data_IF_763905348521
#
_entry.id   IF_763905348521
#
_cell.length_a   1.000
_cell.length_b   1.000
_cell.length_c   1.000
_cell.angle_alpha   90.00
_cell.angle_beta   90.00
_cell.angle_gamma   90.00
#
_symmetry.space_group_name_H-M   'P 1'
#
loop_
_entity.id
_entity.type
_entity.pdbx_description
1 polymer ?
#
# COMPACT_ATOMS: atom_id res chain seq x y z
N UNK A 1 4.51 14.64 10.96
CA UNK A 1 5.89 15.30 10.22
C UNK A 1 4.44 15.50 8.94
N UNK A 2 4.44 16.88 8.39
CA UNK A 2 3.62 17.04 7.13
C UNK A 2 4.06 16.59 6.19
N UNK A 3 4.34 15.61 5.78
CA UNK A 3 5.32 15.36 4.37
C UNK A 3 4.59 16.20 2.99
N UNK A 4 4.83 17.27 3.10
CA UNK A 4 5.20 17.67 1.47
C UNK A 4 5.56 17.48 0.46
N UNK A 5 4.82 16.61 -0.15
CA UNK A 5 5.76 15.94 -1.98
C UNK A 5 5.51 16.97 -2.28
N UNK A 6 6.61 18.08 -3.36
CA UNK A 6 6.80 19.25 -4.07
C UNK A 6 6.75 19.22 -5.51
N UNK A 7 5.82 18.15 -5.74
CA UNK A 7 5.03 17.90 -7.18
C UNK A 7 4.19 16.48 -6.90
N UNK A 8 3.23 16.59 -6.54
CA UNK A 8 2.02 15.56 -6.40
C UNK A 8 0.37 16.14 -7.37
N UNK A 9 0.44 15.31 -8.55
CA UNK A 9 -1.00 15.43 -9.35
C UNK A 9 -2.13 14.26 -8.33
N UNK A 10 -3.02 14.79 -8.48
CA UNK A 10 -4.19 13.59 -7.77
C UNK A 10 -4.65 12.88 -8.95
N UNK A 11 -5.30 11.76 -8.62
CA UNK A 11 -6.09 11.28 -9.86
C UNK A 11 -6.84 10.75 -9.05
N UNK A 12 -7.49 11.27 -8.12
CA UNK A 12 -8.64 10.39 -7.89
C UNK A 12 -8.29 9.49 -6.35
N UNK A 13 -9.26 9.65 -5.36
CA UNK A 13 -9.40 8.17 -4.32
C UNK A 13 -9.24 6.99 -4.64
N UNK A 14 -8.87 6.20 -4.01
CA UNK A 14 -8.70 4.92 -3.96
C UNK A 14 -9.93 4.04 -3.40
N UNK A 15 -10.06 2.93 -3.95
CA UNK A 15 -11.44 2.21 -3.55
C UNK A 15 -10.57 1.18 -3.33
N UNK A 16 -9.58 0.71 -3.06
CA UNK A 16 -8.75 -0.60 -2.65
C UNK A 16 -8.57 -0.66 -1.20
N UNK A 17 -8.76 -1.77 -0.42
CA UNK A 17 -8.21 -2.48 0.46
C UNK A 17 -8.48 -1.08 1.73
N UNK A 18 -6.72 -1.41 2.18
CA UNK A 18 -6.30 -0.47 3.48
C UNK A 18 -6.11 1.09 2.49
N UNK A 19 -6.13 1.38 1.65
CA UNK A 19 -6.25 2.90 0.18
C UNK A 19 -7.84 3.57 0.10
N UNK A 20 -8.27 2.84 0.54
CA UNK A 20 -10.05 3.41 0.34
C UNK A 20 -10.62 4.39 0.84
N UNK A 21 -10.94 5.45 0.14
CA UNK A 21 -11.18 6.75 0.41
C UNK A 21 -9.62 7.94 0.36
N UNK A 22 -8.55 7.14 -0.05
CA UNK A 22 -7.10 7.70 0.04
C UNK A 22 -6.55 8.45 -0.71
N UNK A 23 -6.68 9.67 -1.42
CA UNK A 23 -6.16 10.13 -2.59
C UNK A 23 -5.11 9.45 -3.51
N UNK A 24 -4.68 9.44 -4.61
CA UNK A 24 -3.73 8.45 -5.10
C UNK A 24 -3.27 9.93 -6.16
N UNK A 25 -2.05 9.73 -6.19
CA UNK A 25 -1.08 10.83 -6.65
C UNK A 25 0.07 10.13 -8.33
N UNK A 26 0.13 10.91 -8.90
CA UNK A 26 1.52 10.46 -9.82
C UNK A 26 2.39 11.62 -9.58
N UNK A 27 3.37 11.23 -10.54
CA UNK A 27 4.66 12.36 -10.35
C UNK A 27 4.25 13.49 -11.32
N UNK A 28 4.02 13.65 -12.56
CA UNK A 28 3.28 14.57 -13.41
C UNK A 28 2.10 14.87 -13.51
N UNK A 29 1.75 16.27 -14.17
CA UNK A 29 0.58 16.74 -14.71
C UNK A 29 -0.17 15.73 -15.82
N UNK A 30 1.60 15.78 -16.88
CA UNK A 30 0.56 15.35 -17.83
C UNK A 30 0.50 13.39 -18.00
N UNK A 31 0.93 12.69 -17.05
CA UNK A 31 0.35 11.71 -16.40
C UNK A 31 -0.99 11.30 -16.03
N UNK A 32 -1.16 12.37 -15.14
CA UNK A 32 -2.43 12.44 -14.45
C UNK A 32 -3.46 13.12 -15.12
N UNK A 33 -3.16 14.11 -16.56
CA UNK A 33 -4.09 14.07 -17.56
C UNK A 33 -4.68 12.81 -18.02
N UNK A 34 -3.26 12.18 -18.51
CA UNK A 34 -3.52 10.60 -19.12
C UNK A 34 -4.35 9.98 -18.41
N UNK A 35 -4.24 9.24 -16.96
CA UNK A 35 -4.70 8.57 -16.40
C UNK A 35 -6.36 9.19 -15.90
N UNK A 36 -6.56 9.93 -15.91
CA UNK A 36 -7.97 11.12 -15.55
C UNK A 36 -8.93 10.54 -16.95
N UNK A 37 -8.03 10.49 -18.46
CA UNK A 37 -8.52 10.61 -19.94
C UNK A 37 -9.30 9.10 -19.75
N UNK A 38 -7.96 8.30 -19.44
CA UNK A 38 -8.64 6.95 -19.40
C UNK A 38 -9.93 6.40 -18.88
N UNK A 39 -9.77 6.97 -17.58
CA UNK A 39 -11.10 7.03 -16.70
C UNK A 39 -11.94 7.49 -17.06
N UNK A 40 -12.40 8.49 -17.99
CA UNK A 40 -13.38 9.50 -18.40
C UNK A 40 -13.79 7.84 -19.53
N UNK A 41 -13.06 8.12 -20.23
CA UNK A 41 -12.99 7.25 -21.74
C UNK A 41 -13.57 5.66 -20.91
N UNK A 42 -13.14 5.19 -19.92
CA UNK A 42 -13.46 3.90 -19.89
C UNK A 42 -15.05 3.51 -18.99
N UNK A 43 -15.30 4.81 -18.52
CA UNK A 43 -16.58 5.13 -17.20
C UNK A 43 -17.35 5.25 -18.70
N UNK A 44 -17.35 5.75 -19.61
CA UNK A 44 -18.10 6.01 -21.08
C UNK A 44 -18.34 4.76 -21.62
N UNK A 45 -17.64 3.90 -21.89
CA UNK A 45 -17.45 2.19 -22.22
C UNK A 45 -18.18 1.42 -21.41
N UNK A 46 -18.01 1.61 -19.83
CA UNK A 46 -19.24 1.00 -19.12
C UNK A 46 -20.88 1.35 -18.97
N UNK A 47 -20.80 2.63 -19.44
CA UNK A 47 -22.29 3.21 -19.44
C UNK A 47 -22.70 2.39 -20.67
N UNK A 48 -21.85 2.84 -21.83
CA UNK A 48 -22.55 2.36 -23.42
C UNK A 48 -22.51 0.78 -22.74
N UNK A 49 -22.07 -0.22 -22.07
CA UNK A 49 -22.41 -1.32 -21.98
C UNK A 49 -23.64 -1.67 -20.98
N UNK A 50 -24.07 -0.71 -20.00
CA UNK A 50 -24.66 -0.88 -18.81
C UNK A 50 -24.60 -1.81 -18.06
N UNK A 51 -23.45 -1.55 -17.60
CA UNK A 51 -21.70 -1.95 -16.48
C UNK A 51 -21.99 -1.04 -15.21
N UNK A 52 -22.65 -1.43 -14.30
CA UNK A 52 -22.47 -0.09 -13.19
C UNK A 52 -20.54 -0.36 -12.68
N UNK A 53 -20.88 0.70 -11.70
CA UNK A 53 -19.15 1.20 -10.57
C UNK A 53 -18.67 2.25 -11.90
N UNK A 54 -17.29 3.02 -11.50
CA UNK A 54 -16.46 2.95 -12.39
C UNK A 54 -15.02 2.77 -12.04
N UNK A 55 -14.20 3.22 -13.20
CA UNK A 55 -12.84 3.23 -12.84
C UNK A 55 -12.13 3.70 -12.02
N UNK A 56 -11.25 3.27 -11.34
CA UNK A 56 -10.93 3.79 -10.17
C UNK A 56 -8.81 3.41 -9.96
N UNK A 57 -7.95 4.50 -9.49
CA UNK A 57 -6.70 4.39 -9.27
C UNK A 57 -6.85 2.87 -8.06
N UNK A 58 -6.49 2.06 -8.14
CA UNK A 58 -6.38 1.24 -6.56
C UNK A 58 -5.02 2.10 -6.20
N UNK A 59 -3.97 1.83 -6.58
CA UNK A 59 -2.69 2.46 -6.37
C UNK A 59 -1.76 3.44 -7.38
N UNK A 60 -1.20 4.44 -6.97
CA UNK A 60 -0.87 4.86 -7.93
C UNK A 60 0.81 5.55 -7.20
N UNK A 61 1.73 6.52 -7.34
CA UNK A 61 2.78 6.74 -6.76
C UNK A 61 3.03 6.30 -4.82
N UNK A 62 4.10 5.67 -4.78
CA UNK A 62 3.91 5.00 -3.64
C UNK A 62 5.11 5.19 -2.62
N UNK A 63 4.99 5.31 -1.36
CA UNK A 63 6.30 5.81 -0.66
C UNK A 63 7.51 4.91 -0.42
N UNK A 64 8.75 4.96 -0.35
CA UNK A 64 9.58 4.06 0.13
C UNK A 64 9.20 3.29 1.13
N UNK A 65 8.67 3.71 2.49
CA UNK A 65 8.24 3.68 3.36
C UNK A 65 7.17 2.22 3.39
N UNK A 66 5.96 2.40 2.56
CA UNK A 66 4.83 1.63 2.13
C UNK A 66 5.80 0.67 1.36
N UNK A 67 6.32 0.82 0.46
CA UNK A 67 6.93 -0.04 -0.64
C UNK A 67 7.96 -1.13 0.16
N UNK A 68 8.48 -1.12 0.90
CA UNK A 68 9.45 -1.71 2.28
C UNK A 68 8.12 -2.36 3.09
N UNK A 69 7.12 -1.67 3.53
CA UNK A 69 5.83 -2.60 4.12
C UNK A 69 5.17 -3.77 3.60
N UNK A 70 4.82 -3.43 1.94
CA UNK A 70 4.50 -4.29 1.43
C UNK A 70 5.52 -5.52 0.83
N UNK A 71 6.76 -5.17 0.73
CA UNK A 71 7.74 -5.98 0.23
C UNK A 71 7.92 -7.26 1.38
N UNK A 72 7.71 -6.86 2.71
CA UNK A 72 8.08 -7.27 4.30
C UNK A 72 7.39 -8.27 4.06
N UNK A 73 6.02 -7.88 4.14
CA UNK A 73 4.51 -8.26 4.26
C UNK A 73 4.17 -9.03 2.91
N UNK A 74 5.02 -9.36 1.80
CA UNK A 74 4.24 -10.12 0.68
C UNK A 74 3.41 -11.29 0.80
N UNK A 75 3.65 -12.14 0.89
CA UNK A 75 3.21 -13.47 1.62
C UNK A 75 2.04 -13.28 2.65
N UNK A 76 2.22 -12.47 3.51
CA UNK A 76 1.02 -12.38 4.32
C UNK A 76 0.05 -11.74 3.40
N UNK A 77 0.13 -10.89 2.89
CA UNK A 77 -0.59 -10.06 2.17
C UNK A 77 -1.83 -10.89 0.80
N UNK A 78 -0.80 -11.92 0.63
CA UNK A 78 -1.43 -12.32 -0.84
C UNK A 78 -0.97 -11.55 -1.92
N UNK A 79 0.35 -10.17 -1.71
CA UNK A 79 0.63 -9.27 -2.71
C UNK A 79 1.67 -9.66 -3.51
N UNK A 80 1.73 -9.28 -4.85
CA UNK A 80 3.54 -9.60 -5.81
C UNK A 80 3.60 -8.01 -5.66
N UNK A 81 4.53 -7.64 -5.48
CA UNK A 81 5.06 -6.40 -4.90
C UNK A 81 6.82 -6.66 -5.25
N UNK A 82 7.50 -5.50 -6.09
CA UNK A 82 8.32 -5.39 -6.10
C UNK A 82 9.87 -4.72 -5.16
N UNK A 83 11.09 -5.24 -5.24
CA UNK A 83 11.77 -4.96 -4.26
C UNK A 83 11.84 -3.23 -4.05
N UNK A 84 11.99 -2.70 -2.67
CA UNK A 84 12.30 -1.43 -2.52
C UNK A 84 13.13 -0.81 -3.23
N UNK A 85 12.69 0.61 -4.13
CA UNK A 85 13.84 1.29 -4.57
C UNK A 85 13.28 0.76 -6.17
N UNK A 86 13.09 0.02 -6.81
CA UNK A 86 13.04 -0.62 -8.08
C UNK A 86 11.60 -0.89 -8.42
N UNK A 87 10.49 -0.45 -7.38
CA UNK A 87 9.39 -0.54 -7.79
C UNK A 87 8.69 0.75 -8.79
N UNK A 88 8.46 0.72 -10.17
CA UNK A 88 7.87 1.36 -10.88
C UNK A 88 6.84 2.77 -10.18
N UNK A 89 6.37 2.25 -8.74
CA UNK A 89 5.01 3.06 -7.95
C UNK A 89 6.47 4.11 -7.15
N UNK A 90 7.84 3.78 -6.87
CA UNK A 90 8.84 4.62 -6.05
C UNK A 90 8.48 6.13 -6.09
N UNK A 91 8.74 7.04 -4.89
CA UNK A 91 8.28 8.09 -4.90
C UNK A 91 9.13 9.44 -5.39
N UNK A 92 10.14 8.61 -5.39
CA UNK A 92 11.67 9.83 -5.85
C UNK A 92 11.96 9.25 -7.37
N UNK A 93 12.52 8.12 -8.00
CA UNK A 93 12.79 7.79 -8.84
C UNK A 93 11.53 7.22 -10.49
N UNK A 94 10.52 7.08 -9.67
CA UNK A 94 9.61 6.89 -10.70
C UNK A 94 8.26 7.16 -10.19
N UNK A 95 7.10 6.58 -9.75
CA UNK A 95 5.57 6.91 -9.40
C UNK A 95 4.99 7.42 -10.89
N UNK A 96 4.92 6.84 -11.68
CA UNK A 96 3.86 6.85 -13.43
C UNK A 96 3.41 5.61 -13.33
N UNK A 97 3.70 4.85 -12.37
CA UNK A 97 2.87 3.57 -12.51
C UNK A 97 1.20 3.13 -11.13
N UNK A 98 0.32 2.41 -11.99
CA UNK A 98 -0.97 2.96 -11.80
C UNK A 98 -1.68 1.01 -11.81
N UNK A 99 -2.08 1.09 -10.58
CA UNK A 99 -2.87 -0.13 -10.50
C UNK A 99 -4.57 0.19 -10.57
N UNK A 100 -5.33 -0.16 -11.45
CA UNK A 100 -7.02 -0.56 -11.47
C UNK A 100 -7.46 -0.67 -11.24
N UNK A 101 -8.58 -0.44 -10.59
CA UNK A 101 -9.87 -1.28 -10.73
C UNK A 101 -11.48 -0.97 -10.56
N UNK A 102 -12.50 -1.82 -10.43
CA UNK A 102 -13.48 -0.96 -11.02
C UNK A 102 -14.10 -0.43 -9.08
N UNK A 103 -14.50 0.61 -9.18
CA UNK A 103 -15.64 1.27 -7.54
C UNK A 103 -17.03 0.82 -7.63
N UNK A 104 -17.78 -0.04 -7.27
CA UNK A 104 -18.71 0.13 -7.43
C UNK A 104 -19.96 0.99 -6.39
N UNK A 105 -20.98 0.90 -6.84
CA UNK A 105 -22.04 1.98 -6.06
C UNK A 105 -21.50 2.31 -4.52
N UNK A 106 -21.84 1.12 -4.04
CA UNK A 106 -21.40 0.52 -2.53
C UNK A 106 -20.12 0.87 -2.06
N UNK A 107 -19.25 1.75 -2.55
CA UNK A 107 -17.70 1.76 -2.42
C UNK A 107 -16.87 0.33 -2.51
N UNK A 108 -17.10 -0.88 -2.70
CA UNK A 108 -16.48 -1.75 -2.82
C UNK A 108 -15.96 -1.71 -3.99
N UNK A 109 -14.66 -2.69 -4.13
CA UNK A 109 -13.68 -2.69 -5.23
C UNK A 109 -13.71 -4.06 -5.59
N UNK A 110 -13.70 -4.06 -7.06
CA UNK A 110 -13.95 -5.23 -7.89
C UNK A 110 -12.67 -5.50 -8.76
N UNK A 111 -12.11 -6.53 -9.43
CA UNK A 111 -11.41 -6.88 -9.84
C UNK A 111 -11.79 -6.33 -11.38
N UNK A 112 -11.49 -5.90 -12.79
CA UNK A 112 -11.78 -5.58 -14.43
C UNK A 112 -12.42 -7.47 -14.60
N UNK A 113 -13.20 -7.46 -15.66
CA UNK A 113 -13.77 -8.56 -16.27
C UNK A 113 -12.49 -8.83 -17.10
N UNK A 114 -12.46 -9.76 -18.24
CA UNK A 114 -11.06 -10.26 -19.15
C UNK A 114 -11.26 -9.06 -20.12
N UNK A 115 -12.67 -8.93 -20.98
CA UNK A 115 -12.97 -8.07 -22.03
C UNK A 115 -12.96 -6.11 -21.07
N UNK A 116 -13.42 -5.82 -20.07
CA UNK A 116 -12.92 -4.61 -19.67
C UNK A 116 -11.07 -4.56 -19.78
N UNK A 117 -10.27 -5.69 -19.00
CA UNK A 117 -8.61 -5.52 -18.98
C UNK A 117 -8.47 -5.10 -20.91
N UNK A 118 -9.10 -6.09 -21.60
CA UNK A 118 -8.65 -5.43 -22.67
C UNK A 118 -9.09 -4.28 -23.32
N UNK A 119 -10.00 -3.52 -23.08
CA UNK A 119 -10.12 -2.50 -23.35
C UNK A 119 -9.44 -1.55 -22.37
N UNK A 120 -9.42 -1.50 -21.03
CA UNK A 120 -8.47 -0.82 -20.26
C UNK A 120 -6.99 -0.56 -20.94
N UNK A 121 -6.06 -2.15 -21.62
CA UNK A 121 -5.00 -2.03 -21.78
C UNK A 121 -4.94 -1.28 -23.31
N UNK A 122 -6.20 -1.41 -24.62
CA UNK A 122 -6.13 -0.67 -25.44
C UNK A 122 -5.89 0.75 -25.31
N UNK A 123 -6.92 1.58 -24.10
CA UNK A 123 -6.63 3.14 -23.65
C UNK A 123 -5.55 3.39 -23.46
N UNK A 124 -4.83 2.44 -22.22
CA UNK A 124 -3.50 2.91 -21.48
C UNK A 124 -2.97 2.97 -22.93
N UNK A 125 -2.21 2.08 -23.75
CA UNK A 125 -1.57 2.15 -24.69
C UNK A 125 -2.00 3.25 -25.69
N UNK A 126 -3.22 3.68 -25.97
CA UNK A 126 -3.38 5.10 -26.62
C UNK A 126 -2.80 6.49 -26.45
N UNK A 127 -2.81 6.13 -24.83
CA UNK A 127 -2.20 7.53 -24.29
C UNK A 127 -0.89 7.50 -23.03
N UNK A 128 -0.09 6.34 -24.16
CA UNK A 128 1.34 6.73 -24.07
C UNK A 128 1.81 5.84 -22.48
N UNK A 129 0.96 4.80 -22.30
CA UNK A 129 1.16 3.79 -21.24
C UNK A 129 1.45 2.33 -21.99
N UNK A 130 2.00 1.13 -20.88
CA UNK A 130 2.34 0.48 -21.52
C UNK A 130 1.71 -0.49 -20.16
N UNK A 131 1.28 -1.85 -20.60
CA UNK A 131 0.70 -2.99 -19.70
C UNK A 131 2.28 -3.49 -19.12
N UNK A 132 2.76 -3.25 -18.26
CA UNK A 132 4.02 -3.86 -17.78
C UNK A 132 3.66 -5.07 -16.54
N UNK A 133 2.11 -5.39 -16.44
CA UNK A 133 1.88 -6.09 -15.47
C UNK A 133 1.67 -7.14 -16.63
N UNK A 134 1.86 -7.67 -17.49
CA UNK A 134 1.83 -8.78 -18.12
C UNK A 134 2.83 -10.04 -17.93
N UNK A 135 4.19 -9.30 -17.41
CA UNK A 135 5.55 -9.91 -16.96
C UNK A 135 4.94 -10.44 -15.64
N UNK A 136 4.25 -10.42 -14.58
CA UNK A 136 4.23 -10.39 -13.27
C UNK A 136 2.26 -11.40 -13.34
N UNK A 137 1.82 -11.88 -14.27
CA UNK A 137 -0.09 -11.90 -13.96
C UNK A 137 -0.43 -11.11 -13.70
N UNK A 138 0.21 -9.31 -13.41
CA UNK A 138 -0.86 -8.61 -12.90
C UNK A 138 -1.94 -7.59 -13.87
N UNK A 139 -3.18 -8.11 -14.32
CA UNK A 139 -3.28 -7.86 -15.74
C UNK A 139 -3.82 -6.21 -15.01
N UNK A 140 -3.92 -5.43 -13.78
CA UNK A 140 -4.05 -4.19 -13.23
C UNK A 140 -3.45 -3.59 -13.44
N UNK A 141 -1.64 -4.07 -13.91
CA UNK A 141 -1.13 -3.15 -13.45
C UNK A 141 0.06 -2.26 -14.77
N UNK A 142 0.23 -1.25 -14.44
CA UNK A 142 0.67 0.05 -15.74
C UNK A 142 1.28 0.71 -15.33
N UNK A 143 2.42 1.31 -16.48
CA UNK A 143 3.31 2.38 -16.13
C UNK A 143 3.10 3.25 -18.19
N UNK A 144 2.76 4.56 -17.05
CA UNK A 144 2.29 5.52 -18.04
C UNK A 144 3.62 6.34 -18.36
N UNK A 145 3.57 7.39 -19.22
CA UNK A 145 4.50 8.46 -20.00
C UNK A 145 5.89 6.92 -20.16
N UNK A 146 5.36 5.63 -20.89
CA UNK A 146 6.96 4.87 -21.11
C UNK A 146 6.58 4.69 -22.47
N UNK A 147 5.57 5.03 -23.30
CA UNK A 147 5.54 5.56 -25.12
C UNK A 147 4.68 6.96 -25.47
N UNK A 148 5.08 6.87 -26.83
CA UNK A 148 4.63 8.02 -27.60
C UNK A 148 2.97 7.47 -27.37
N UNK A 149 2.18 9.04 -26.75
CA UNK A 149 0.79 8.81 -26.82
C UNK A 149 0.44 8.70 -28.76
N UNK A 150 -0.33 8.00 -28.95
CA UNK A 150 -1.41 8.09 -29.89
C UNK A 150 -2.33 8.67 -30.11
N UNK A 151 -2.97 9.32 -28.76
CA UNK A 151 -3.80 10.05 -28.66
C UNK A 151 -3.15 10.73 -27.77
N UNK A 152 -3.99 12.04 -27.85
CA UNK A 152 -3.84 13.43 -26.74
C UNK A 152 -4.67 12.92 -25.33
N UNK A 153 -4.10 13.01 -24.38
CA UNK A 153 -5.28 13.17 -22.97
C UNK A 153 -5.83 14.65 -23.46
N UNK A 154 -7.30 14.61 -22.86
CA UNK A 154 -8.22 15.86 -22.63
C UNK A 154 -7.64 16.68 -21.50
N UNK A 155 -7.56 17.76 -22.04
CA UNK A 155 -6.49 19.16 -21.70
C UNK A 155 -7.48 19.43 -20.03
N UNK A 156 -8.58 19.10 -20.45
CA UNK A 156 -9.79 19.49 -19.04
C UNK A 156 -10.59 18.11 -18.63
N UNK A 157 -9.46 17.04 -18.33
CA UNK A 157 -10.08 15.86 -17.90
C UNK A 157 -10.57 16.36 -16.14
N UNK A 158 -9.81 16.95 -15.45
CA UNK A 158 -10.46 17.02 -14.17
C UNK A 158 -11.78 17.60 -14.50
N UNK A 159 -11.95 18.73 -14.99
CA UNK A 159 -13.37 19.49 -15.04
C UNK A 159 -14.34 18.80 -15.70
N UNK A 160 -14.13 17.66 -16.55
CA UNK A 160 -15.15 16.87 -16.88
C UNK A 160 -15.08 15.64 -16.03
N UNK A 161 -14.17 15.14 -14.96
CA UNK A 161 -14.63 14.23 -13.75
C UNK A 161 -15.59 15.02 -12.97
N UNK A 162 -15.07 16.38 -12.19
CA UNK A 162 -15.95 17.19 -11.41
C UNK A 162 -17.55 17.56 -11.81
N UNK A 163 -17.71 17.78 -13.48
CA UNK A 163 -18.92 18.12 -14.05
C UNK A 163 -19.90 16.76 -14.17
N UNK A 164 -19.70 15.01 -13.81
CA UNK A 164 -20.22 14.62 -14.15
C UNK A 164 -21.23 13.53 -13.01
N UNK A 165 -22.26 13.92 -12.69
CA UNK A 165 -23.45 14.09 -11.61
C UNK A 165 -22.93 12.21 -11.51
N UNK A 166 -22.84 11.66 -10.36
CA UNK A 166 -22.82 10.52 -9.67
C UNK A 166 -24.10 10.06 -10.20
N UNK A 167 -23.73 8.54 -10.41
CA UNK A 167 -24.53 7.77 -10.83
C UNK A 167 -25.60 6.90 -9.31
N UNK A 168 -27.06 7.66 -9.24
CA UNK A 168 -27.44 7.60 -8.15
C UNK A 168 -26.68 7.62 -6.86
N UNK A 169 -26.87 8.59 -5.91
CA UNK A 169 -26.55 8.74 -4.98
C UNK A 169 -27.32 7.95 -3.45
N UNK A 170 -26.72 7.14 -3.10
CA UNK A 170 -27.68 6.52 -1.79
C UNK A 170 -27.49 7.83 -0.93
N UNK A 171 -28.81 7.73 -0.31
CA UNK A 171 -29.26 9.00 0.64
C UNK A 171 -27.74 9.30 1.29
N UNK A 172 -27.68 10.23 1.71
CA UNK A 172 -26.36 10.42 2.48
C UNK A 172 -26.58 9.86 4.18
N UNK A 173 -26.14 8.96 4.98
CA UNK A 173 -26.30 8.89 5.79
C UNK A 173 -25.56 9.91 6.99
N UNK A 174 -26.39 10.80 7.38
CA UNK A 174 -26.22 11.83 8.63
C UNK A 174 -24.34 11.78 8.85
N UNK A 175 -23.39 12.51 8.31
CA UNK A 175 -22.48 12.88 8.81
C UNK A 175 -22.28 13.16 10.40
N UNK A 176 -21.91 12.57 11.24
CA UNK A 176 -21.26 13.05 12.29
C UNK A 176 -20.58 13.84 12.70
N UNK A 177 -21.08 15.20 13.31
CA UNK A 177 -20.28 16.24 13.30
C UNK A 177 -19.03 15.82 13.57
N UNK A 178 -17.98 16.83 13.01
CA UNK A 178 -16.52 15.91 13.00
C UNK A 178 -15.87 16.39 14.34
N UNK A 179 -15.59 14.84 14.78
CA UNK A 179 -15.32 14.64 15.92
C UNK A 179 -13.89 15.63 16.46
N UNK A 180 -13.80 16.20 17.53
CA UNK A 180 -12.61 16.88 18.12
C UNK A 180 -11.46 16.04 17.63
N UNK A 181 -10.03 17.35 16.68
CA UNK A 181 -9.63 16.10 15.99
C UNK A 181 -8.52 15.25 17.28
N UNK A 182 -8.44 13.93 17.47
CA UNK A 182 -8.00 13.15 18.28
C UNK A 182 -6.28 13.63 18.51
N UNK A 183 -6.28 13.68 19.91
CA UNK A 183 -4.84 13.69 20.61
C UNK A 183 -4.06 13.33 19.67
N UNK A 184 -2.64 13.18 19.20
CA UNK A 184 -1.98 12.71 18.15
C UNK A 184 -1.47 11.34 18.73
N UNK A 185 -2.69 10.44 18.15
CA UNK A 185 -2.54 9.18 17.53
C UNK A 185 -1.00 8.53 16.78
N UNK A 186 -0.32 7.54 18.00
CA UNK A 186 0.91 7.27 17.01
C UNK A 186 0.21 6.37 16.11
N UNK A 187 0.65 7.18 14.78
CA UNK A 187 0.51 6.10 13.62
C UNK A 187 0.96 4.93 14.05
N UNK A 188 -0.27 3.84 13.14
CA UNK A 188 -0.15 2.59 12.88
C UNK A 188 1.29 2.32 12.51
N UNK A 189 1.74 2.42 11.49
CA UNK A 189 3.62 2.47 10.91
C UNK A 189 4.25 2.10 12.40
N UNK A 190 4.18 2.63 13.46
CA UNK A 190 5.10 2.40 14.61
C UNK A 190 4.14 1.32 15.63
N UNK A 191 3.07 0.44 14.99
CA UNK A 191 2.70 -0.71 15.75
C UNK A 191 3.89 -2.13 15.79
N UNK A 192 4.29 -2.33 17.25
CA UNK A 192 4.96 -3.36 16.73
C UNK A 192 4.30 -4.75 16.02
N UNK A 193 4.66 -5.51 15.34
CA UNK A 193 3.99 -6.51 14.84
C UNK A 193 4.17 -8.05 16.37
N UNK A 194 2.73 -8.03 17.09
CA UNK A 194 2.80 -9.31 18.15
C UNK A 194 2.56 -10.79 17.34
N UNK A 195 3.47 -11.08 17.23
CA UNK A 195 3.69 -12.47 16.74
C UNK A 195 4.16 -13.66 17.82
N UNK A 196 3.41 -14.77 17.91
CA UNK A 196 3.19 -16.24 18.44
C UNK A 196 3.64 -17.17 17.85
N UNK A 197 4.82 -17.94 18.19
CA UNK A 197 4.91 -19.41 17.30
C UNK A 197 4.47 -20.26 17.86
N UNK A 198 3.58 -21.11 16.57
CA UNK A 198 2.69 -22.11 16.51
C UNK A 198 3.31 -23.25 17.22
N UNK A 199 4.42 -23.73 17.00
CA UNK A 199 5.51 -24.17 17.53
C UNK A 199 6.06 -24.48 18.84
N UNK A 200 7.01 -23.28 19.24
CA UNK A 200 7.45 -22.93 20.81
C UNK A 200 6.54 -22.37 21.39
N UNK A 201 5.51 -21.74 20.94
CA UNK A 201 4.72 -20.48 22.03
C UNK A 201 5.11 -19.50 22.56
N UNK A 202 6.30 -19.11 21.58
CA UNK A 202 7.46 -18.07 22.12
C UNK A 202 6.57 -16.61 21.39
N UNK A 203 6.43 -15.70 21.93
CA UNK A 203 5.84 -14.73 21.97
C UNK A 203 6.46 -13.38 21.22
N UNK A 204 7.00 -12.90 20.57
CA UNK A 204 7.75 -11.86 19.79
C UNK A 204 6.95 -10.39 19.18
N UNK A 205 8.03 -9.75 19.84
CA UNK A 205 6.87 -8.01 19.24
C UNK A 205 8.38 -7.38 18.41
N UNK A 206 7.73 -7.33 16.99
CA UNK A 206 8.72 -6.82 15.99
C UNK A 206 8.27 -5.51 15.82
N UNK A 207 9.40 -4.84 15.24
CA UNK A 207 9.22 -3.26 15.50
C UNK A 207 9.30 -3.17 13.72
N UNK A 208 8.57 -2.40 12.47
CA UNK A 208 8.56 -1.99 11.43
C UNK A 208 10.11 -1.34 11.48
N UNK A 209 10.23 0.25 11.81
CA UNK A 209 10.64 1.27 11.34
C UNK A 209 11.86 1.76 12.12
N UNK A 210 12.40 1.59 13.51
CA UNK A 210 13.70 1.62 14.15
C UNK A 210 14.73 0.59 14.75
N UNK A 211 15.56 0.49 14.63
CA UNK A 211 16.64 -0.32 15.22
C UNK A 211 16.18 -0.30 17.12
N UNK A 212 15.50 0.18 17.43
CA UNK A 212 15.07 0.21 18.81
C UNK A 212 13.84 -0.80 19.02
N UNK A 213 14.81 -1.77 19.71
CA UNK A 213 13.87 -2.84 21.03
C UNK A 213 12.97 -3.96 19.88
N UNK A 214 14.14 -4.83 19.87
CA UNK A 214 13.54 -6.15 20.53
C UNK A 214 14.27 -6.61 21.89
N UNK A 215 13.73 -6.68 22.76
CA UNK A 215 14.15 -6.98 23.96
C UNK A 215 13.45 -8.61 24.36
N UNK A 216 14.70 -9.59 25.31
CA UNK A 216 14.57 -10.12 25.61
C UNK A 216 14.39 -9.53 26.98
N UNK A 217 12.95 -9.36 28.43
CA UNK A 217 12.83 -9.65 29.48
C UNK A 217 13.87 -8.29 29.81
N UNK A 218 13.36 -7.27 29.56
CA UNK A 218 13.93 -6.15 30.92
C UNK A 218 12.95 -5.68 31.77
N UNK A 219 12.96 -5.77 32.87
CA UNK A 219 11.93 -5.49 34.42
C UNK A 219 11.00 -4.20 33.52
N UNK A 220 11.65 -3.02 33.10
CA UNK A 220 11.21 -1.95 32.96
C UNK A 220 10.41 -1.25 31.76
N UNK A 221 11.51 -2.40 30.58
CA UNK A 221 10.59 -2.60 29.58
C UNK A 221 9.36 -3.33 28.85
N UNK A 222 8.98 -3.80 30.07
CA UNK A 222 8.05 -5.03 29.81
C UNK A 222 6.46 -4.36 30.49
N UNK A 223 7.01 -3.15 31.36
CA UNK A 223 5.69 -2.32 31.62
C UNK A 223 5.68 -1.13 30.45
N UNK A 224 6.65 -0.57 30.09
CA UNK A 224 6.06 0.18 28.83
C UNK A 224 5.51 -0.55 27.31
N UNK A 225 6.23 -2.26 27.20
CA UNK A 225 5.18 -2.43 26.24
C UNK A 225 4.37 -3.60 26.73
N UNK A 226 3.85 -3.18 28.21
CA UNK A 226 2.26 -3.93 28.52
C UNK A 226 1.95 -2.50 28.39
N UNK A 227 2.29 -1.51 28.69
CA UNK A 227 1.57 -0.27 28.42
C UNK A 227 0.81 -0.20 26.90
N UNK A 228 2.05 -0.16 26.38
CA UNK A 228 1.58 -0.46 25.02
C UNK A 228 0.84 -1.55 24.08
N UNK A 229 0.79 -3.03 25.01
CA UNK A 229 0.06 -4.05 24.64
C UNK A 229 -1.42 -4.09 24.89
N UNK A 230 -1.54 -2.74 26.32
CA UNK A 230 -2.68 -2.69 26.59
C UNK A 230 -3.30 -1.41 26.47
N UNK A 231 -2.86 -1.04 24.78
CA UNK A 231 -3.35 -0.20 24.12
C UNK A 231 -4.56 -1.03 22.90
N UNK A 232 -5.84 -1.01 23.57
CA UNK A 232 -7.16 -2.35 23.11
C UNK A 232 -6.87 -2.23 21.66
N UNK A 233 -6.82 -3.70 21.37
CA UNK A 233 -7.57 -4.27 20.18
C UNK A 233 -6.26 -4.88 19.34
N UNK A 234 -5.25 -5.54 19.36
CA UNK A 234 -4.56 -5.83 18.47
C UNK A 234 -4.03 -7.66 18.91
N UNK A 235 -4.57 -8.92 18.09
CA UNK A 235 -4.37 -10.32 19.09
C UNK A 235 -2.79 -10.36 18.36
N UNK A 236 -2.13 -11.55 18.97
CA UNK A 236 -0.96 -12.50 18.68
C UNK A 236 -1.13 -12.96 17.13
N UNK A 237 -0.73 -12.21 16.13
CA UNK A 237 -0.61 -13.51 14.65
C UNK A 237 0.02 -14.33 14.89
N UNK A 238 -0.48 -15.98 14.76
CA UNK A 238 -0.02 -17.06 14.90
C UNK A 238 0.48 -17.55 13.62
N UNK A 239 2.24 -17.50 13.72
CA UNK A 239 3.27 -17.96 12.63
C UNK A 239 4.04 -19.67 12.94
N UNK A 240 4.34 -19.65 12.16
CA UNK A 240 5.16 -21.31 11.88
C UNK A 240 6.53 -20.37 12.55
N UNK A 241 7.48 -21.62 13.30
CA UNK A 241 9.20 -21.08 13.28
C UNK A 241 9.93 -20.94 12.60
N UNK A 242 9.78 -21.40 10.94
CA UNK A 242 10.76 -21.06 9.92
C UNK A 242 10.15 -19.34 9.61
N UNK A 243 8.91 -18.81 9.25
CA UNK A 243 8.30 -17.99 9.06
C UNK A 243 9.29 -16.45 10.17
N UNK A 244 9.46 -16.92 11.36
CA UNK A 244 9.54 -16.49 12.34
C UNK A 244 10.91 -16.08 12.26
N UNK A 245 11.87 -17.58 12.02
CA UNK A 245 13.19 -17.70 12.00
C UNK A 245 13.82 -16.40 10.81
N UNK A 246 12.50 -16.32 9.43
CA UNK A 246 13.08 -15.61 8.41
C UNK A 246 12.87 -14.29 8.81
N UNK A 247 11.54 -13.44 9.61
CA UNK A 247 11.51 -12.41 10.21
C UNK A 247 12.94 -11.57 10.75
N UNK A 248 13.35 -13.11 11.64
CA UNK A 248 14.48 -12.79 12.66
C UNK A 248 16.06 -12.72 11.88
N UNK A 249 16.14 -13.20 10.65
CA UNK A 249 17.28 -13.12 9.88
C UNK A 249 17.06 -11.84 9.06
N UNK A 250 16.14 -11.56 8.63
CA UNK A 250 15.79 -9.96 7.60
C UNK A 250 16.12 -8.94 8.77
N UNK A 251 16.06 -9.04 10.20
CA UNK A 251 16.07 -7.97 10.73
C UNK A 251 17.86 -8.04 11.72
N UNK A 252 18.52 -9.75 11.32
CA UNK A 252 20.16 -9.30 11.47
C UNK A 252 21.00 -9.03 10.43
N UNK A 253 20.19 -8.61 9.19
CA UNK A 253 21.02 -8.02 8.41
C UNK A 253 20.59 -6.73 8.29
N UNK A 254 19.58 -6.30 8.63
CA UNK A 254 19.24 -4.61 8.84
C UNK A 254 20.09 -4.06 10.22
N UNK A 255 20.43 -5.17 11.10
CA UNK A 255 21.18 -4.52 12.13
C UNK A 255 22.65 -3.49 12.03
N UNK A 256 23.36 -4.25 10.43
CA UNK A 256 24.65 -3.60 10.48
C UNK A 256 24.26 -2.44 9.89
N UNK A 257 22.88 -1.60 9.53
CA UNK A 257 23.29 -0.15 9.39
C UNK A 257 22.87 0.43 10.41
N UNK A 258 22.91 0.20 11.62
CA UNK A 258 22.80 0.14 13.21
C UNK A 258 23.65 1.57 13.62
N UNK A 259 23.43 2.23 14.46
CA UNK A 259 24.68 2.95 15.44
C UNK A 259 25.26 1.64 16.10
N UNK A 260 26.45 2.08 16.56
CA UNK A 260 27.30 1.08 17.39
C UNK A 260 27.04 0.31 18.56
N UNK A 261 26.23 1.05 19.82
CA UNK A 261 25.74 1.12 20.88
C UNK A 261 24.82 0.21 21.45
N UNK A 262 23.37 0.09 20.00
CA UNK A 262 22.30 -0.97 20.29
C UNK A 262 22.58 -1.82 19.30
N UNK A 263 23.51 -1.73 18.40
CA UNK A 263 23.81 -3.14 17.41
C UNK A 263 24.44 -4.16 17.73
N UNK A 264 24.89 -4.00 19.42
CA UNK A 264 25.17 -5.99 19.73
C UNK A 264 23.84 -6.08 20.43
N UNK A 265 23.11 -5.49 21.37
CA UNK A 265 22.29 -5.95 22.20
C UNK A 265 21.41 -6.88 21.44
N UNK A 266 20.76 -5.98 20.41
CA UNK A 266 19.50 -6.56 19.32
C UNK A 266 20.33 -7.75 18.68
N UNK A 267 21.74 -7.54 17.75
CA UNK A 267 22.52 -8.84 17.13
C UNK A 267 21.98 -10.19 18.63
N UNK A 268 22.49 -9.99 19.83
CA UNK A 268 22.72 -10.73 20.88
C UNK A 268 20.86 -11.52 20.89
N UNK A 269 20.02 -10.31 20.91
CA UNK A 269 18.36 -10.81 21.45
C UNK A 269 18.14 -11.45 19.99
N UNK A 270 18.16 -11.14 18.81
CA UNK A 270 17.86 -12.04 17.71
C UNK A 270 18.81 -13.65 17.82
N UNK A 271 19.99 -13.67 17.80
CA UNK A 271 20.89 -14.80 17.60
C UNK A 271 19.89 -15.95 18.79
N UNK A 272 19.68 -15.70 20.32
CA UNK A 272 18.89 -16.52 21.02
C UNK A 272 17.68 -16.65 20.56
N UNK A 273 17.14 -15.60 19.65
CA UNK A 273 15.48 -16.21 19.20
C UNK A 273 15.97 -16.81 18.09
N UNK A 274 16.72 -16.50 17.24
CA UNK A 274 16.53 -17.75 16.40
C UNK A 274 17.33 -19.21 16.61
N UNK A 275 18.01 -19.43 17.83
CA UNK A 275 18.64 -20.69 18.21
C UNK A 275 17.31 -21.19 19.38
N UNK A 276 16.19 -20.31 19.59
CA UNK A 276 14.74 -20.74 20.85
C UNK A 276 14.43 -21.60 19.94
N UNK A 277 13.89 -20.91 18.48
CA UNK A 277 13.13 -21.54 17.34
C UNK A 277 13.81 -22.59 16.58
N UNK A 278 14.81 -22.71 17.03
CA UNK A 278 15.76 -24.07 16.63
C UNK A 278 16.07 -25.35 17.09
N UNK A 279 15.63 -25.61 18.59
CA UNK A 279 15.68 -25.99 19.88
C UNK A 279 14.55 -27.05 19.96
N UNK A 280 13.71 -27.33 18.72
CA UNK A 280 12.92 -28.42 18.80
C UNK A 280 12.40 -28.54 17.82
#
# INVERSE_FOLDING_TARGET
MQWKFSSIYSVGPSSYGDRRGLEQFVTSARVALQVLTIVIKFNAYLRQKGRSGSLSVNEGKRTRVRQSYLWVNRFVLGVVVAEPFTSPHDEVKHGNAIDFGITEANGSNRALSPDEFTVLHNLVAAHGGIWTGVNFGEPWHHEMATAAERELPFFDARERLAGTPPPGKPKPTPTPPPAPAPAPTIEEDDMPQKVESNETGSRYLIWPLSLNTIRKTDKDADEKARAASQADGVPFVKMSSPRIKLLLAMLDERIDAANASDKAIVKRAVTEAIRAEGAK
#
